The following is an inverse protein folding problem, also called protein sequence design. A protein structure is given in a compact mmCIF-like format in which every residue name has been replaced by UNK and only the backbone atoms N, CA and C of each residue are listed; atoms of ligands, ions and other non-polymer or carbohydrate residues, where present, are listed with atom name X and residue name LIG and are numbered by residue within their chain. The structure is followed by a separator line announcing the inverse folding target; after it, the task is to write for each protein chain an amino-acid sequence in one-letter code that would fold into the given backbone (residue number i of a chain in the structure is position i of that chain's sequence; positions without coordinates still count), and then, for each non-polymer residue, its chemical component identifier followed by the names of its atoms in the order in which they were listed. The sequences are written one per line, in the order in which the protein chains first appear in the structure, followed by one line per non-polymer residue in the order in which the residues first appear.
data_IF_553238460641
#
_entry.id   IF_553238460641
#
_cell.length_a   1.000
_cell.length_b   1.000
_cell.length_c   1.000
_cell.angle_alpha   90.00
_cell.angle_beta   90.00
_cell.angle_gamma   90.00
#
_symmetry.space_group_name_H-M   'P 1'
#
loop_
_entity.id
_entity.type
_entity.pdbx_description
1 polymer ?
#
# COMPACT_ATOMS: atom_id res chain seq x y z
N UNK A 1 12.43 11.15 -13.49
CA UNK A 1 12.13 10.96 -11.98
C UNK A 1 13.31 10.62 -10.87
N UNK A 2 13.39 11.60 -9.29
CA UNK A 2 14.20 10.88 -8.75
C UNK A 2 14.94 9.30 -9.06
N UNK A 3 16.01 8.90 -8.56
CA UNK A 3 15.99 7.58 -8.18
C UNK A 3 15.55 7.14 -6.99
N UNK A 4 15.04 5.96 -7.16
CA UNK A 4 14.83 5.16 -5.78
C UNK A 4 15.75 5.38 -4.80
N UNK A 5 15.60 5.69 -3.65
CA UNK A 5 16.90 5.73 -2.53
C UNK A 5 17.18 4.16 -2.00
N UNK A 6 18.25 4.10 -1.23
CA UNK A 6 18.62 2.86 -0.98
C UNK A 6 17.51 2.28 0.43
N UNK A 7 17.21 1.49 -0.18
CA UNK A 7 16.23 0.71 0.80
C UNK A 7 16.91 -0.70 1.34
N UNK A 8 16.79 -0.83 2.79
CA UNK A 8 16.82 -2.08 3.26
C UNK A 8 16.23 -3.01 2.43
N UNK A 9 16.52 -4.55 2.54
CA UNK A 9 15.32 -5.56 2.15
C UNK A 9 14.07 -5.27 2.66
N UNK A 10 14.24 -5.27 4.14
CA UNK A 10 13.01 -5.26 5.16
C UNK A 10 12.02 -4.27 4.69
N UNK A 11 12.75 -2.86 4.37
CA UNK A 11 11.96 -1.67 3.97
C UNK A 11 11.48 -2.06 2.60
N UNK A 12 12.18 -2.38 1.51
CA UNK A 12 11.39 -2.92 0.11
C UNK A 12 10.37 -3.63 -0.03
N UNK A 13 10.40 -4.98 0.76
CA UNK A 13 9.37 -5.89 1.54
C UNK A 13 8.15 -5.01 2.11
N UNK A 14 8.52 -4.36 3.02
CA UNK A 14 7.53 -3.64 3.67
C UNK A 14 6.52 -2.79 2.86
N UNK A 15 7.00 -1.53 1.51
CA UNK A 15 7.16 -1.10 0.75
C UNK A 15 5.92 -1.76 -0.17
N UNK A 16 6.20 -3.30 -0.65
CA UNK A 16 6.00 -3.92 -1.59
C UNK A 16 4.19 -4.15 -1.28
N UNK A 17 4.54 -4.95 0.26
CA UNK A 17 3.33 -5.59 0.83
C UNK A 17 2.49 -4.42 1.33
N UNK A 18 2.47 -3.16 1.30
CA UNK A 18 1.58 -1.93 1.93
C UNK A 18 1.00 -1.60 0.52
N UNK A 19 1.50 -1.49 -0.53
CA UNK A 19 1.33 -0.99 -1.86
C UNK A 19 0.22 -2.33 -2.47
N UNK A 20 0.44 -3.57 -2.21
CA UNK A 20 -0.23 -4.71 -2.40
C UNK A 20 -2.00 -4.47 -1.72
N UNK A 21 -1.99 -4.23 -0.49
CA UNK A 21 -2.64 -3.69 0.25
C UNK A 21 -3.63 -2.66 0.02
N UNK A 22 -2.96 -1.62 -0.33
CA UNK A 22 -3.87 0.16 -1.18
C UNK A 22 -4.07 -0.21 -2.08
N UNK A 23 -3.51 -1.15 -2.99
CA UNK A 23 -4.27 -1.73 -4.72
C UNK A 23 -5.50 -2.31 -4.36
N UNK A 24 -5.60 -3.32 -3.59
CA UNK A 24 -6.83 -4.03 -3.01
C UNK A 24 -7.67 -3.30 -2.12
N UNK A 25 -7.10 -2.19 -1.62
CA UNK A 25 -8.41 -1.51 -0.69
C UNK A 25 -8.94 -0.15 -1.85
N UNK A 26 -8.53 0.05 -3.05
CA UNK A 26 -9.00 0.91 -3.84
C UNK A 26 -10.01 0.37 -5.00
N UNK A 27 -9.25 -1.38 -5.18
CA UNK A 27 -10.55 -1.88 -5.82
C UNK A 27 -12.09 -2.23 -5.19
N UNK A 28 -11.89 -2.09 -3.79
CA UNK A 28 -13.10 -2.46 -3.10
C UNK A 28 -14.02 -1.36 -2.92
N UNK A 29 -12.73 0.06 -2.79
CA UNK A 29 -13.51 1.25 -2.89
C UNK A 29 -14.93 1.58 -3.02
N UNK A 30 -16.23 1.55 -2.23
CA UNK A 30 -17.09 1.67 -3.07
C UNK A 30 -17.71 3.26 -3.48
N UNK A 31 -16.84 3.93 -3.41
CA UNK A 31 -16.94 5.70 -3.69
C UNK A 31 -16.38 5.47 -5.65
N UNK A 32 -15.54 4.24 -5.97
CA UNK A 32 -15.28 4.35 -7.03
C UNK A 32 -16.20 3.42 -8.06
N UNK A 33 -16.15 3.35 -9.35
CA UNK A 33 -17.24 2.34 -10.28
C UNK A 33 -16.34 1.02 -10.07
N UNK A 34 -17.39 -0.25 -10.01
CA UNK A 34 -16.62 -1.23 -9.85
C UNK A 34 -17.64 -2.30 -10.05
N UNK A 35 -17.50 -3.81 -10.02
CA UNK A 35 -18.31 -4.29 -10.09
C UNK A 35 -18.40 -5.42 -8.52
N UNK A 36 -19.62 -6.07 -8.74
CA UNK A 36 -19.43 -6.87 -7.03
C UNK A 36 -18.70 -8.10 -6.62
N UNK A 37 -18.70 -9.16 -7.80
CA UNK A 37 -17.59 -9.56 -7.56
C UNK A 37 -16.07 -9.79 -8.02
N UNK A 38 -15.92 -8.40 -8.16
CA UNK A 38 -14.53 -7.72 -8.77
C UNK A 38 -14.30 -7.51 -7.68
N UNK A 39 -15.11 -7.37 -6.75
CA UNK A 39 -15.07 -6.70 -5.23
C UNK A 39 -14.76 -7.30 -4.07
N UNK A 40 -15.59 -8.51 -4.28
CA UNK A 40 -15.43 -9.73 -3.45
C UNK A 40 -14.22 -10.24 -3.57
N UNK A 41 -13.73 -10.85 -4.58
CA UNK A 41 -12.35 -10.98 -5.22
C UNK A 41 -11.09 -10.43 -4.62
N UNK A 42 -11.44 -9.16 -4.46
CA UNK A 42 -10.46 -8.31 -3.76
C UNK A 42 -10.04 -8.12 -2.56
N UNK A 43 -11.72 -8.45 -1.65
CA UNK A 43 -12.00 -8.52 -0.50
C UNK A 43 -10.74 -9.72 0.32
N UNK A 44 -11.23 -10.83 -0.34
CA UNK A 44 -10.77 -12.64 -0.22
C UNK A 44 -9.37 -11.74 0.08
N UNK A 45 -8.51 -11.47 -1.25
CA UNK A 45 -7.46 -10.99 -1.37
C UNK A 45 -6.50 -10.07 -0.41
N UNK A 46 -7.43 -9.39 0.39
CA UNK A 46 -7.00 -9.35 1.20
C UNK A 46 -6.33 -9.21 2.16
N UNK A 47 -7.50 -9.76 2.88
CA UNK A 47 -7.15 -10.73 4.20
C UNK A 47 -5.60 -10.83 4.33
N UNK A 48 -5.11 -11.85 2.93
CA UNK A 48 -3.81 -12.43 2.81
C UNK A 48 -2.78 -11.62 2.75
N UNK A 49 -3.35 -10.57 2.23
CA UNK A 49 -2.23 -9.75 2.09
C UNK A 49 -1.73 -8.45 3.13
N UNK A 50 -3.00 -8.47 3.96
CA UNK A 50 -2.37 -7.72 5.62
C UNK A 50 -2.07 -8.99 6.32
N UNK A 51 -2.32 -9.72 5.91
CA UNK A 51 -1.38 -10.65 7.18
C UNK A 51 0.17 -10.80 6.49
N UNK A 52 0.11 -10.97 5.68
CA UNK A 52 1.68 -10.88 4.60
C UNK A 52 2.23 -9.35 5.19
N UNK A 53 1.73 -8.41 5.39
CA UNK A 53 2.15 -6.64 5.66
C UNK A 53 2.72 -7.07 7.32
N UNK A 54 1.24 -7.56 8.26
CA UNK A 54 1.79 -7.69 9.31
C UNK A 54 3.00 -8.94 9.96
N UNK A 55 3.32 -9.63 8.97
CA UNK A 55 4.07 -10.27 9.04
C UNK A 55 5.70 -10.21 8.67
N UNK A 56 5.62 -9.03 8.28
CA UNK A 56 6.72 -8.07 7.33
C UNK A 56 7.00 -7.26 8.48
N UNK A 57 6.33 -6.47 9.32
CA UNK A 57 6.53 -5.78 9.94
C UNK A 57 6.65 -6.77 11.70
N UNK A 58 6.49 -7.53 12.07
CA UNK A 58 7.04 -8.25 12.87
C UNK A 58 8.40 -8.72 12.81
N UNK A 59 8.30 -9.55 12.15
CA UNK A 59 10.40 -9.98 11.00
C UNK A 59 10.94 -8.57 11.66
N UNK A 60 10.33 -7.63 11.18
CA UNK A 60 11.43 -6.06 11.45
C UNK A 60 11.33 -6.04 13.10
N UNK A 61 10.55 -5.98 13.47
CA UNK A 61 10.26 -5.98 15.10
C UNK A 61 11.15 -6.38 15.84
N UNK A 62 11.35 -8.14 15.37
CA UNK A 62 12.05 -8.78 16.11
C UNK A 62 13.18 -8.97 15.77
N UNK A 63 13.90 -8.60 14.98
CA UNK A 63 14.99 -7.77 14.23
C UNK A 63 15.98 -6.74 15.20
N UNK A 64 14.72 -6.15 15.79
CA UNK A 64 15.67 -4.95 16.48
C UNK A 64 15.17 -3.91 15.42
N UNK A 65 14.71 -3.74 14.46
CA UNK A 65 14.25 -2.72 13.92
C UNK A 65 13.01 -2.12 14.05
N UNK A 66 12.78 -1.20 14.93
CA UNK A 66 11.73 -1.03 15.81
C UNK A 66 11.10 0.38 15.51
N UNK A 67 11.89 1.40 14.58
CA UNK A 67 11.63 2.49 13.81
C UNK A 67 11.61 2.73 12.36
N UNK A 68 10.92 3.44 11.66
CA UNK A 68 10.58 3.30 10.47
C UNK A 68 10.94 4.65 9.55
N UNK A 69 12.32 4.86 8.74
CA UNK A 69 12.49 6.21 8.06
C UNK A 69 11.55 7.11 7.17
N UNK A 70 10.54 7.65 7.96
CA UNK A 70 9.65 8.17 7.19
C UNK A 70 9.60 8.79 5.94
N UNK A 71 10.73 9.71 6.04
CA UNK A 71 11.62 10.70 5.06
C UNK A 71 11.64 10.16 3.73
N UNK A 72 12.67 8.74 4.11
CA UNK A 72 12.94 7.69 2.96
C UNK A 72 12.03 6.78 2.05
N UNK A 73 11.09 6.24 3.28
CA UNK A 73 9.75 5.63 3.00
C UNK A 73 8.87 5.89 1.89
N UNK A 74 8.82 7.69 2.24
CA UNK A 74 8.14 8.35 1.51
C UNK A 74 8.29 8.89 0.04
N UNK A 75 9.74 9.11 0.10
CA UNK A 75 10.52 9.15 -1.03
C UNK A 75 10.11 7.71 -2.51
N UNK A 76 10.57 6.83 -1.70
CA UNK A 76 10.18 5.49 -2.47
C UNK A 76 9.06 5.09 -2.79
N UNK A 77 7.85 5.46 -1.79
CA UNK A 77 6.25 5.75 -2.64
C UNK A 77 6.09 6.45 -3.76
N UNK A 78 7.28 7.82 -3.72
CA UNK A 78 6.31 8.83 -4.66
C UNK A 78 7.12 8.14 -6.18
N UNK A 79 8.20 7.37 -5.97
CA UNK A 79 8.85 6.36 -6.89
C UNK A 79 8.09 5.49 -7.54
N UNK A 80 7.55 4.85 -6.56
CA UNK A 80 6.88 3.46 -6.90
C UNK A 80 4.94 3.63 -6.96
N UNK A 81 5.23 4.98 -7.93
CA UNK A 81 3.34 5.67 -8.13
C UNK A 81 2.16 5.45 -6.79
N UNK A 82 2.92 5.56 -5.62
CA UNK A 82 2.32 5.45 -4.14
C UNK A 82 1.12 6.67 -4.06
N UNK A 83 1.19 7.43 -4.71
CA UNK A 83 0.37 8.89 -4.43
C UNK A 83 -0.68 8.25 -5.41
N UNK A 84 -0.25 8.41 -6.84
CA UNK A 84 -1.66 7.32 -7.31
C UNK A 84 -2.21 6.55 -6.98
N UNK A 85 -1.57 5.22 -5.95
CA UNK A 85 -2.11 3.86 -5.74
C UNK A 85 -3.40 4.84 -4.21
N UNK A 86 -2.74 5.28 -3.56
CA UNK A 86 -3.08 5.89 -2.48
C UNK A 86 -4.60 6.56 -2.80
N UNK A 87 -4.23 7.68 -3.65
CA UNK A 87 -5.63 8.30 -4.03
C UNK A 87 -6.70 7.31 -4.35
N UNK A 88 -6.56 6.16 -4.74
CA UNK A 88 -7.87 5.45 -5.57
C UNK A 88 -8.58 4.88 -4.11
N UNK A 89 -7.72 5.04 -2.68
CA UNK A 89 -8.41 4.45 -1.39
C UNK A 89 -9.37 5.85 -0.34
N UNK A 90 -9.03 6.49 -1.18
CA UNK A 90 -9.71 7.91 -0.71
C UNK A 90 -11.27 8.22 -1.48
N UNK A 91 -12.18 8.83 -0.92
CA UNK A 91 -13.17 9.37 -1.55
C UNK A 91 -13.07 10.00 -2.88
N UNK A 92 -13.12 10.33 -4.15
CA UNK A 92 -13.00 11.22 -4.91
C UNK A 92 -13.76 12.67 -4.81
N UNK A 93 -12.97 13.84 -5.12
CA UNK A 93 -13.67 15.01 -4.80
C UNK A 93 -14.76 14.86 -5.75
N UNK A 94 -15.98 15.66 -5.30
CA UNK A 94 -16.80 16.28 -5.78
C UNK A 94 -16.50 16.83 -7.52
N UNK A 95 -16.82 16.20 -8.39
CA UNK A 95 -16.83 16.69 -9.76
C UNK A 95 -18.04 17.98 -9.36
N UNK A 96 -17.52 18.97 -8.88
CA UNK A 96 -18.59 20.47 -9.16
C UNK A 96 -18.72 20.29 -10.63
N UNK A 97 -20.31 20.24 -10.92
CA UNK A 97 -20.49 20.36 -12.37
C UNK A 97 -21.01 21.65 -12.57
#
# INVERSE_FOLDING_TARGET
MPPLPALTRAEGELIDRYLDVVDLLGRINPAQHGDTYRGLRAAQALVRKAAELRDALALMHQRGETELHAPTLARALRVLDGERRTARVTVPPRSDN
#
